data_IF_007705350083
#
_entry.id   IF_007705350083
#
_cell.length_a   1.000
_cell.length_b   1.000
_cell.length_c   1.000
_cell.angle_alpha   90.00
_cell.angle_beta   90.00
_cell.angle_gamma   90.00
#
_symmetry.space_group_name_H-M   'P 1'
#
loop_
_entity.id
_entity.type
_entity.pdbx_description
1 polymer ?
#
# COMPACT_ATOMS: atom_id res chain seq x y z
N UNK A 1 20.92 30.75 13.18
CA UNK A 1 20.17 30.47 11.86
C UNK A 1 21.29 30.56 10.87
N UNK A 2 22.50 31.53 10.83
CA UNK A 2 23.15 31.76 9.58
C UNK A 2 24.10 30.20 9.21
N UNK A 3 24.76 29.97 10.56
CA UNK A 3 25.39 28.13 10.55
C UNK A 3 24.30 27.19 9.63
N UNK A 4 23.02 27.26 10.08
CA UNK A 4 22.01 26.13 8.97
C UNK A 4 21.31 26.58 7.67
N UNK A 5 21.63 27.95 7.48
CA UNK A 5 21.59 28.81 5.95
C UNK A 5 22.85 28.22 5.01
N UNK A 6 23.95 28.29 5.94
CA UNK A 6 25.17 27.50 5.01
C UNK A 6 25.42 26.49 4.97
N UNK A 7 25.11 25.54 6.09
CA UNK A 7 24.92 23.91 5.56
C UNK A 7 23.62 23.49 4.76
N UNK A 8 22.73 24.60 4.72
CA UNK A 8 21.67 24.16 3.49
C UNK A 8 21.54 24.55 2.26
N UNK A 9 22.15 25.46 2.48
CA UNK A 9 23.05 26.53 0.84
C UNK A 9 23.23 25.27 -0.14
N UNK A 10 22.68 25.32 -1.38
CA UNK A 10 22.27 24.50 -2.47
C UNK A 10 22.26 23.38 -2.11
N UNK A 11 22.14 22.33 -1.14
CA UNK A 11 21.46 21.50 -1.07
C UNK A 11 19.93 21.16 -0.90
N UNK A 12 19.43 20.26 -1.40
CA UNK A 12 18.16 19.61 -1.29
C UNK A 12 17.77 19.32 0.41
N UNK A 13 16.69 20.33 0.79
CA UNK A 13 16.67 20.12 1.96
C UNK A 13 14.75 18.78 2.20
N UNK A 14 14.68 18.36 3.15
CA UNK A 14 12.85 17.71 3.22
C UNK A 14 12.64 18.26 4.41
N UNK A 15 11.60 18.49 4.47
CA UNK A 15 10.97 19.03 5.74
C UNK A 15 10.01 18.70 6.37
N UNK A 16 9.52 17.64 7.53
CA UNK A 16 8.58 17.45 7.97
C UNK A 16 7.89 17.86 9.11
N UNK A 17 6.63 17.65 8.90
CA UNK A 17 5.02 18.84 9.68
C UNK A 17 4.88 17.67 10.41
N UNK A 18 4.36 17.47 11.66
CA UNK A 18 3.73 16.83 12.72
C UNK A 18 2.44 17.85 13.49
N UNK A 19 1.45 17.95 12.93
CA UNK A 19 0.27 18.43 13.60
C UNK A 19 0.05 17.72 15.13
N UNK A 20 0.19 18.82 16.18
CA UNK A 20 -0.25 18.33 17.85
C UNK A 20 -1.55 19.05 18.10
N UNK A 21 -2.22 18.70 18.89
CA UNK A 21 -2.61 19.87 20.20
C UNK A 21 -1.68 19.17 21.71
N UNK A 22 -1.61 21.01 21.84
CA UNK A 22 -1.20 21.05 23.64
C UNK A 22 -2.01 21.14 24.64
N UNK A 23 -2.13 20.84 25.63
CA UNK A 23 -2.45 20.50 26.90
C UNK A 23 -3.72 21.42 27.24
N UNK A 24 -3.60 22.90 26.58
CA UNK A 24 -4.23 24.17 26.41
C UNK A 24 -5.48 24.11 25.09
N UNK A 25 -5.41 22.58 24.28
CA UNK A 25 -6.18 22.68 23.53
C UNK A 25 -5.37 23.74 21.81
N UNK A 26 -5.07 24.07 21.40
CA UNK A 26 -3.80 24.86 20.75
C UNK A 26 -3.29 23.69 20.02
N UNK A 27 -3.53 24.00 18.22
CA UNK A 27 -3.36 23.36 17.63
C UNK A 27 -1.42 24.34 17.15
N UNK A 28 -0.29 22.86 17.76
CA UNK A 28 0.85 23.47 17.37
C UNK A 28 1.26 22.03 15.87
N UNK A 29 2.10 23.43 15.11
CA UNK A 29 2.71 22.15 14.25
C UNK A 29 4.31 22.46 14.70
N UNK A 30 5.00 21.00 14.73
CA UNK A 30 6.22 20.72 14.88
C UNK A 30 6.75 21.02 13.50
N UNK A 31 8.02 21.36 13.41
CA UNK A 31 8.65 21.56 11.54
C UNK A 31 9.88 20.90 11.73
N UNK A 32 10.30 19.72 11.07
CA UNK A 32 11.83 19.51 11.31
C UNK A 32 11.85 19.78 10.25
N UNK A 33 13.20 20.13 9.58
CA UNK A 33 13.71 20.50 8.53
C UNK A 33 15.20 20.02 8.87
N UNK A 34 15.53 19.23 7.85
CA UNK A 34 16.88 18.41 7.23
C UNK A 34 17.43 18.91 5.76
N UNK A 35 18.50 18.68 5.51
CA UNK A 35 19.62 18.75 4.66
C UNK A 35 19.79 17.48 4.00
N UNK A 36 19.06 17.10 2.90
CA UNK A 36 19.44 15.57 2.57
C UNK A 36 20.66 15.61 2.20
N UNK A 37 21.37 14.45 2.39
CA UNK A 37 22.59 13.81 1.71
C UNK A 37 22.50 13.66 -0.12
N UNK A 38 23.35 13.78 -0.81
CA UNK A 38 23.24 13.47 -2.08
C UNK A 38 23.21 11.64 -2.40
N UNK A 39 22.31 10.96 -3.30
CA UNK A 39 21.82 9.73 -3.48
C UNK A 39 22.84 8.86 -3.11
N UNK A 40 24.24 9.56 -4.28
CA UNK A 40 25.15 9.37 -4.45
C UNK A 40 26.23 8.40 -3.14
N UNK A 41 26.23 8.99 -1.77
CA UNK A 41 26.55 8.68 -0.79
C UNK A 41 26.42 6.88 -0.18
N UNK A 42 25.19 6.80 -0.75
CA UNK A 42 24.66 5.21 -0.27
C UNK A 42 24.80 4.49 -1.84
N UNK A 43 25.05 5.27 -2.55
CA UNK A 43 25.43 4.52 -4.35
C UNK A 43 27.06 4.63 -4.33
N UNK A 44 28.24 5.09 -3.26
CA UNK A 44 29.12 4.66 -3.29
C UNK A 44 29.81 3.91 -2.41
N UNK A 45 29.22 3.50 -1.41
CA UNK A 45 29.39 2.52 -0.37
C UNK A 45 28.51 0.98 -0.67
N UNK A 46 27.41 0.89 -1.96
CA UNK A 46 26.49 -0.35 -2.01
C UNK A 46 25.99 0.43 -3.33
N UNK A 47 26.97 0.20 -4.91
CA UNK A 47 26.65 0.85 -6.44
C UNK A 47 25.93 -0.50 -6.45
N UNK A 48 25.80 -1.76 -6.35
CA UNK A 48 25.15 -2.82 -6.76
C UNK A 48 23.64 -2.93 -5.88
N UNK A 49 23.54 -2.48 -5.05
CA UNK A 49 22.07 -2.37 -4.17
C UNK A 49 21.07 -1.25 -4.60
N UNK A 50 20.11 -1.42 -5.55
CA UNK A 50 18.77 -0.82 -5.16
C UNK A 50 18.54 0.48 -4.30
N UNK A 51 18.18 1.40 -4.85
CA UNK A 51 17.89 2.33 -3.35
C UNK A 51 16.95 2.20 -2.47
N UNK A 52 17.11 2.52 -1.45
CA UNK A 52 16.26 2.38 -0.04
C UNK A 52 14.77 2.88 -0.56
N UNK A 53 13.90 1.99 -0.47
CA UNK A 53 12.80 2.15 -0.40
C UNK A 53 12.08 3.16 0.56
N UNK A 54 10.79 3.78 -0.31
CA UNK A 54 10.12 5.04 0.64
C UNK A 54 8.53 4.28 0.77
N UNK A 55 8.46 3.47 1.75
CA UNK A 55 7.35 2.82 2.02
C UNK A 55 5.89 4.14 2.65
N UNK A 56 5.02 3.55 2.00
CA UNK A 56 3.73 5.26 2.20
C UNK A 56 3.13 4.41 3.36
N UNK A 57 2.77 5.35 4.07
CA UNK A 57 2.09 5.09 6.02
C UNK A 57 0.77 4.29 5.30
N UNK A 58 -0.12 5.23 4.38
CA UNK A 58 -1.44 4.32 4.02
C UNK A 58 -1.31 2.99 3.07
N UNK A 59 -0.05 2.50 2.69
CA UNK A 59 -0.34 1.36 1.32
C UNK A 59 0.83 0.22 1.99
N UNK A 60 -0.17 -0.94 3.25
CA UNK A 60 0.55 -1.59 3.74
C UNK A 60 1.45 -2.68 2.80
N UNK A 61 1.30 -2.74 1.84
CA UNK A 61 2.16 -3.44 0.50
C UNK A 61 3.19 -3.10 0.29
N UNK A 62 3.77 -1.48 0.56
CA UNK A 62 4.96 -0.66 0.17
C UNK A 62 6.14 -1.10 1.51
N UNK A 63 5.09 -1.53 2.89
CA UNK A 63 6.05 -1.70 3.99
C UNK A 63 6.21 -3.42 3.75
N UNK A 64 5.77 -4.00 3.06
CA UNK A 64 6.06 -5.35 2.72
C UNK A 64 6.75 -5.37 2.07
N UNK A 65 7.32 -4.66 1.00
CA UNK A 65 8.11 -4.34 0.02
C UNK A 65 9.54 -3.90 0.31
N UNK A 66 9.16 -3.27 1.71
CA UNK A 66 10.40 -2.56 2.37
C UNK A 66 11.25 -3.70 3.31
N UNK A 67 10.31 -4.39 3.54
CA UNK A 67 10.76 -5.08 5.08
C UNK A 67 11.37 -6.21 4.25
N UNK A 68 10.97 -6.87 2.68
CA UNK A 68 11.33 -7.93 1.43
C UNK A 68 12.88 -7.25 1.00
N UNK A 69 12.92 -5.81 0.88
CA UNK A 69 13.91 -5.55 0.71
C UNK A 69 15.23 -5.17 1.31
N UNK A 70 14.84 -4.95 2.75
CA UNK A 70 15.75 -5.04 4.02
C UNK A 70 16.33 -6.28 4.25
N UNK A 71 15.44 -7.20 4.17
CA UNK A 71 15.78 -8.53 4.41
C UNK A 71 16.73 -9.05 3.09
N UNK A 72 16.69 -8.99 2.04
CA UNK A 72 17.29 -9.14 0.88
C UNK A 72 18.39 -8.56 0.61
N UNK A 73 18.95 -7.30 1.64
CA UNK A 73 20.05 -6.43 1.43
C UNK A 73 20.63 -6.19 2.84
N UNK A 74 20.01 -7.07 4.03
CA UNK A 74 20.77 -6.86 5.15
C UNK A 74 21.81 -6.36 5.54
N UNK A 75 22.98 -7.24 4.96
CA UNK A 75 24.47 -7.28 5.75
C UNK A 75 24.96 -6.03 5.00
N UNK A 76 24.50 -5.18 3.43
CA UNK A 76 25.08 -4.03 2.79
C UNK A 76 24.21 -2.92 3.94
N UNK A 77 23.54 -3.06 4.14
CA UNK A 77 22.60 -2.02 4.70
C UNK A 77 23.27 -1.85 6.25
N UNK A 78 23.61 -2.85 7.00
CA UNK A 78 24.21 -3.15 8.08
C UNK A 78 25.55 -2.25 8.18
N UNK A 79 26.28 -2.58 6.78
CA UNK A 79 27.73 -2.48 6.98
C UNK A 79 27.76 -0.75 6.02
N UNK A 80 26.61 -0.06 5.87
CA UNK A 80 26.58 1.07 5.32
C UNK A 80 26.09 1.78 6.82
N UNK A 81 24.97 1.35 7.28
CA UNK A 81 24.95 2.08 8.91
C UNK A 81 25.92 1.86 10.05
N UNK A 82 26.40 1.46 10.10
CA UNK A 82 27.83 0.95 10.81
C UNK A 82 29.34 2.43 10.44
N UNK A 83 29.02 3.07 9.16
CA UNK A 83 29.78 3.56 9.09
C UNK A 83 29.03 5.25 9.26
N UNK A 84 28.08 5.17 9.73
CA UNK A 84 27.80 6.97 10.39
C UNK A 84 27.81 6.89 11.71
N UNK A 85 28.35 8.16 12.22
CA UNK A 85 28.53 8.97 13.03
C UNK A 85 27.25 8.57 14.58
N UNK A 86 26.66 7.65 15.67
CA UNK A 86 25.79 7.54 16.17
C UNK A 86 25.05 8.99 16.91
N UNK A 87 26.63 9.98 16.86
CA UNK A 87 26.48 11.27 17.59
C UNK A 87 25.82 12.40 16.71
N UNK A 88 25.57 11.96 15.25
CA UNK A 88 25.10 12.95 13.93
C UNK A 88 23.26 12.97 14.52
N UNK A 89 23.19 12.38 14.69
CA UNK A 89 21.18 12.00 14.82
C UNK A 89 21.20 11.28 15.46
N UNK A 90 20.16 11.37 16.27
CA UNK A 90 18.89 10.36 16.95
C UNK A 90 18.36 9.07 16.25
N UNK A 91 18.01 9.31 15.23
CA UNK A 91 17.90 8.16 14.00
C UNK A 91 18.89 7.27 13.96
N UNK A 92 20.01 7.65 13.51
CA UNK A 92 21.35 7.22 13.36
C UNK A 92 21.37 5.76 14.54
N UNK A 93 21.24 6.42 15.78
CA UNK A 93 21.74 5.60 16.99
C UNK A 93 20.49 4.49 17.19
N UNK A 94 19.17 4.75 16.75
CA UNK A 94 18.16 3.96 17.39
C UNK A 94 18.38 3.01 15.99
N UNK A 95 19.08 3.13 14.82
CA UNK A 95 18.74 2.35 13.68
C UNK A 95 19.78 1.73 13.65
N UNK A 96 21.10 1.70 13.94
CA UNK A 96 22.05 1.01 15.44
C UNK A 96 21.43 0.08 15.82
N UNK A 97 21.04 0.38 17.27
CA UNK A 97 20.16 -0.23 18.21
C UNK A 97 19.00 -1.42 17.58
N UNK A 98 18.55 -0.99 16.58
CA UNK A 98 17.54 -2.08 16.13
C UNK A 98 18.02 -2.80 15.13
N UNK A 99 19.51 -2.70 14.25
CA UNK A 99 20.09 -3.54 13.87
C UNK A 99 20.50 -4.86 14.60
N UNK A 100 20.98 -4.59 15.58
CA UNK A 100 21.91 -5.58 16.82
C UNK A 100 20.86 -5.72 17.35
N UNK A 101 19.30 -5.93 17.08
CA UNK A 101 18.13 -6.36 17.99
C UNK A 101 18.03 -8.08 17.86
N UNK A 102 17.91 -8.78 18.59
CA UNK A 102 18.44 -10.21 18.53
C UNK A 102 16.92 -10.87 17.91
N UNK A 103 16.88 -11.53 16.59
CA UNK A 103 15.86 -11.56 16.17
C UNK A 103 15.39 -10.97 15.07
N UNK A 104 16.10 -9.96 14.59
CA UNK A 104 15.78 -9.44 13.74
C UNK A 104 15.45 -9.46 11.77
N UNK A 105 17.55 -10.11 11.84
CA UNK A 105 17.18 -10.98 10.25
C UNK A 105 16.63 -11.74 10.34
N UNK A 106 16.41 -12.92 11.45
CA UNK A 106 15.26 -14.22 11.41
C UNK A 106 13.81 -13.39 10.99
N UNK A 107 13.42 -12.45 12.14
CA UNK A 107 12.08 -11.57 11.46
C UNK A 107 12.33 -11.34 9.65
N UNK A 108 13.12 -10.41 9.58
CA UNK A 108 13.14 -9.68 8.34
C UNK A 108 12.87 -10.99 6.88
N UNK A 109 13.84 -12.39 7.59
CA UNK A 109 13.95 -13.48 6.61
C UNK A 109 12.41 -13.97 6.73
N UNK A 110 11.62 -14.02 7.68
CA UNK A 110 10.56 -14.59 7.84
C UNK A 110 9.35 -13.69 7.09
N UNK A 111 9.76 -12.63 6.94
CA UNK A 111 8.43 -12.17 6.37
C UNK A 111 8.79 -11.70 4.80
N UNK A 112 10.23 -11.73 4.18
CA UNK A 112 10.58 -11.39 2.89
C UNK A 112 9.88 -12.65 2.27
N UNK A 113 10.06 -14.17 2.87
CA UNK A 113 9.25 -15.37 2.21
C UNK A 113 8.22 -15.77 2.06
N UNK A 114 7.80 -15.16 3.51
CA UNK A 114 6.35 -15.70 3.70
C UNK A 114 5.10 -14.86 3.14
N UNK A 115 5.71 -13.46 3.45
CA UNK A 115 4.36 -12.63 2.81
C UNK A 115 4.58 -11.63 1.77
N UNK A 116 5.84 -11.64 0.96
CA UNK A 116 6.14 -10.84 -0.38
C UNK A 116 5.23 -11.09 -1.52
N UNK A 117 4.24 -12.81 -1.25
CA UNK A 117 2.97 -12.78 -2.23
C UNK A 117 1.95 -11.61 -1.58
N UNK A 118 1.44 -11.39 -0.71
CA UNK A 118 0.86 -10.46 -0.12
C UNK A 118 0.66 -9.26 -1.17
N UNK A 119 1.97 -8.30 -1.27
CA UNK A 119 2.12 -7.30 -2.01
C UNK A 119 1.99 -7.12 -2.86
N UNK A 120 2.18 -8.90 -4.07
CA UNK A 120 1.95 -8.54 -5.49
C UNK A 120 0.83 -9.00 -5.56
N UNK A 121 0.10 -9.42 -4.61
CA UNK A 121 -1.56 -9.98 -4.68
C UNK A 121 -2.22 -7.77 -4.59
N UNK A 122 -1.91 -7.51 -3.82
CA UNK A 122 -2.62 -6.48 -3.87
C UNK A 122 -2.50 -5.45 -5.25
N UNK A 123 -1.26 -5.99 -5.69
CA UNK A 123 -0.84 -4.80 -6.47
C UNK A 123 -1.84 -5.41 -7.64
N UNK A 124 -2.07 -6.78 -8.16
CA UNK A 124 -3.08 -7.55 -8.86
C UNK A 124 -4.25 -7.34 -8.86
N UNK A 125 -4.60 -6.80 -7.68
CA UNK A 125 -6.18 -6.88 -7.41
C UNK A 125 -6.66 -4.80 -7.55
N UNK A 126 -5.59 -4.23 -7.66
CA UNK A 126 -5.88 -3.22 -7.80
C UNK A 126 -5.49 -2.47 -9.33
N UNK A 127 -5.10 -3.93 -10.60
CA UNK A 127 -5.56 -3.33 -12.09
C UNK A 127 -7.05 -3.24 -12.40
N UNK A 128 -6.77 -2.30 -13.02
CA UNK A 128 -8.13 -2.54 -13.99
C UNK A 128 -8.34 -3.81 -14.72
N UNK A 129 -9.61 -3.92 -14.95
CA UNK A 129 -10.50 -5.27 -15.74
C UNK A 129 -10.46 -6.40 -15.42
N UNK A 130 -9.55 -6.97 -14.37
CA UNK A 130 -9.54 -7.93 -13.65
C UNK A 130 -11.02 -8.63 -13.82
N UNK A 131 -11.13 -10.04 -14.25
CA UNK A 131 -12.53 -10.80 -13.87
C UNK A 131 -12.59 -11.17 -12.17
N UNK A 132 -13.58 -11.09 -11.52
CA UNK A 132 -13.80 -11.58 -10.57
C UNK A 132 -13.47 -12.53 -10.20
N UNK A 133 -13.64 -13.95 -11.16
CA UNK A 133 -13.11 -15.05 -10.97
C UNK A 133 -11.54 -15.19 -10.75
N UNK A 134 -10.60 -14.49 -11.23
CA UNK A 134 -9.28 -14.17 -11.16
C UNK A 134 -8.78 -13.60 -10.01
N UNK A 135 -9.88 -12.77 -9.63
CA UNK A 135 -9.67 -11.57 -8.69
C UNK A 135 -9.70 -12.79 -7.06
N UNK A 136 -10.96 -13.57 -7.18
CA UNK A 136 -11.05 -14.40 -5.73
C UNK A 136 -10.07 -15.62 -6.25
N UNK A 137 -9.31 -16.29 -7.26
CA UNK A 137 -8.58 -16.81 -7.18
C UNK A 137 -6.98 -16.05 -6.79
N UNK A 138 -6.79 -15.09 -6.77
CA UNK A 138 -5.81 -14.67 -5.99
C UNK A 138 -5.73 -14.73 -4.83
N UNK A 139 -6.95 -14.18 -4.33
CA UNK A 139 -7.14 -14.07 -2.82
C UNK A 139 -6.98 -15.68 -2.47
N UNK A 140 -7.56 -16.64 -3.15
CA UNK A 140 -7.39 -18.18 -2.70
C UNK A 140 -5.65 -18.61 -2.74
N UNK A 141 -5.42 -18.18 -3.01
CA UNK A 141 -3.92 -18.51 -3.48
C UNK A 141 -3.12 -17.71 -2.12
N UNK A 142 -3.10 -16.73 -1.78
CA UNK A 142 -2.48 -16.48 -0.45
C UNK A 142 -3.26 -16.85 0.36
N UNK A 143 -4.31 -17.59 0.42
CA UNK A 143 -4.91 -18.31 1.95
C UNK A 143 -4.30 -19.60 1.74
N UNK A 144 -3.33 -20.19 0.63
CA UNK A 144 -3.28 -21.43 0.80
C UNK A 144 -1.65 -21.29 0.78
N UNK A 145 -0.79 -20.39 0.37
CA UNK A 145 0.46 -19.82 1.04
C UNK A 145 0.61 -19.49 2.49
N UNK A 146 -0.80 -18.71 3.13
CA UNK A 146 -0.72 -19.15 4.28
C UNK A 146 -1.06 -20.28 5.14
N UNK A 147 -1.51 -20.87 4.82
CA UNK A 147 -2.07 -22.15 5.38
C UNK A 147 -0.58 -23.36 5.69
N UNK A 148 0.42 -22.79 4.42
CA UNK A 148 1.09 -23.36 4.08
C UNK A 148 2.22 -23.55 5.24
N UNK A 149 2.20 -22.47 5.93
CA UNK A 149 2.98 -22.23 6.87
C UNK A 149 2.88 -22.82 8.51
N UNK A 150 2.00 -23.87 8.79
CA UNK A 150 1.55 -24.54 9.68
C UNK A 150 1.05 -23.43 11.27
N UNK A 151 1.13 -22.39 10.83
CA UNK A 151 0.74 -21.38 11.95
C UNK A 151 -0.81 -20.91 11.14
N UNK A 152 -2.10 -21.29 12.45
CA UNK A 152 -3.20 -20.67 12.21
C UNK A 152 -3.21 -19.28 12.29
N UNK A 153 -2.18 -18.30 13.27
CA UNK A 153 -2.47 -17.47 13.29
C UNK A 153 -2.74 -16.43 12.26
N UNK A 154 -2.48 -16.32 11.38
CA UNK A 154 -1.97 -15.85 9.92
C UNK A 154 -3.57 -15.64 9.01
N UNK A 155 -3.63 -17.49 8.62
CA UNK A 155 -4.45 -18.00 8.17
C UNK A 155 -6.00 -18.07 8.60
N UNK A 156 -5.78 -17.92 10.18
CA UNK A 156 -7.27 -17.89 10.61
C UNK A 156 -7.26 -16.30 10.74
N UNK A 157 -6.39 -15.59 10.85
CA UNK A 157 -6.83 -13.91 10.75
C UNK A 157 -7.29 -13.67 9.51
N UNK A 158 -6.91 -14.35 8.53
CA UNK A 158 -7.34 -13.60 6.79
C UNK A 158 -8.41 -14.33 6.47
N UNK A 159 -9.04 -15.64 7.05
CA UNK A 159 -9.90 -16.47 6.65
C UNK A 159 -11.43 -15.78 7.27
N UNK A 160 -10.78 -15.31 8.38
CA UNK A 160 -11.91 -14.62 9.54
C UNK A 160 -12.65 -13.47 9.34
N UNK A 161 -11.31 -12.99 8.50
CA UNK A 161 -11.11 -11.48 7.83
C UNK A 161 -12.49 -11.08 6.57
N UNK A 162 -12.05 -12.45 5.55
CA UNK A 162 -12.98 -12.62 4.67
C UNK A 162 -14.38 -13.21 5.13
N UNK A 163 -14.33 -14.06 5.99
CA UNK A 163 -15.51 -14.25 6.49
C UNK A 163 -16.79 -13.86 6.47
N UNK A 164 -16.34 -12.82 8.09
CA UNK A 164 -17.03 -11.27 8.03
C UNK A 164 -17.29 -10.59 7.01
N UNK A 165 -17.08 -10.53 5.74
CA UNK A 165 -17.01 -9.58 4.44
C UNK A 165 -18.34 -10.73 3.75
N UNK A 166 -19.09 -10.19 4.13
CA UNK A 166 -20.35 -10.82 3.46
C UNK A 166 -20.74 -10.24 1.80
N UNK A 167 -19.77 -9.35 1.44
CA UNK A 167 -19.78 -9.14 0.33
C UNK A 167 -18.99 -9.60 -0.71
N UNK A 168 -17.81 -10.19 0.44
CA UNK A 168 -16.89 -11.13 -0.37
C UNK A 168 -17.25 -12.29 -0.38
N UNK A 169 -17.84 -12.85 0.52
CA UNK A 169 -18.85 -14.07 0.54
C UNK A 169 -19.71 -14.17 -0.91
N UNK A 170 -20.70 -13.00 -0.94
CA UNK A 170 -21.60 -13.17 -1.83
C UNK A 170 -20.68 -13.22 -3.08
N UNK A 171 -19.58 -12.40 -3.22
CA UNK A 171 -18.90 -12.17 -4.68
C UNK A 171 -18.51 -13.38 -5.06
N UNK A 172 -17.77 -13.86 -3.95
CA UNK A 172 -17.28 -15.46 -4.39
C UNK A 172 -18.33 -16.44 -4.64
N UNK A 173 -19.51 -16.86 -4.29
CA UNK A 173 -20.89 -17.13 -4.32
C UNK A 173 -20.70 -17.17 -5.67
N UNK A 174 -20.86 -15.36 -6.28
CA UNK A 174 -21.27 -15.63 -7.49
C UNK A 174 -20.13 -15.93 -8.54
N UNK A 175 -19.24 -15.60 -8.06
CA UNK A 175 -17.97 -16.38 -9.21
C UNK A 175 -18.03 -17.75 -9.06
N UNK A 176 -18.26 -18.53 -8.24
CA UNK A 176 -18.05 -20.00 -8.28
C UNK A 176 -19.75 -20.53 -9.24
N UNK A 177 -20.75 -19.78 -9.17
CA UNK A 177 -21.71 -20.12 -10.30
C UNK A 177 -21.54 -19.38 -11.34
N UNK A 178 -20.32 -18.10 -11.65
CA UNK A 178 -20.39 -18.28 -13.08
C UNK A 178 -18.87 -19.04 -13.77
N UNK A 179 -18.39 -20.14 -13.01
CA UNK A 179 -17.72 -20.96 -12.88
C UNK A 179 -18.31 -22.07 -13.34
N UNK A 180 -19.15 -22.22 -12.92
CA UNK A 180 -20.05 -23.82 -12.93
C UNK A 180 -20.08 -24.71 -11.64
N UNK A 181 -19.51 -24.10 -10.88
CA UNK A 181 -19.39 -24.77 -9.46
C UNK A 181 -20.14 -24.82 -8.29
N UNK A 182 -21.39 -23.70 -8.69
CA UNK A 182 -22.25 -23.84 -7.61
C UNK A 182 -23.34 -23.56 -8.22
N UNK A 183 -24.56 -23.67 -7.72
CA UNK A 183 -26.02 -23.49 -7.50
C UNK A 183 -26.45 -22.23 -6.94
N UNK A 184 -27.05 -21.66 -7.16
CA UNK A 184 -28.13 -20.06 -6.82
C UNK A 184 -28.16 -21.07 -5.54
N UNK A 185 -28.23 -20.30 -4.48
CA UNK A 185 -28.75 -20.64 -3.24
C UNK A 185 -29.12 -18.85 -2.49
N UNK A 186 -29.31 -19.09 -1.02
CA UNK A 186 -29.87 -18.20 0.01
C UNK A 186 -28.90 -16.85 -0.44
N UNK A 187 -27.90 -17.03 -0.25
CA UNK A 187 -26.24 -16.00 -0.64
C UNK A 187 -26.45 -15.24 -1.34
N UNK A 188 -27.62 -15.90 -2.52
CA UNK A 188 -26.95 -14.26 -3.79
C UNK A 188 -28.97 -14.10 -4.23
N UNK A 189 -29.46 -14.88 -3.22
CA UNK A 189 -31.08 -14.81 -3.62
C UNK A 189 -31.74 -13.19 -4.24
N UNK A 190 -30.50 -12.06 -3.22
CA UNK A 190 -31.56 -10.81 -4.08
C UNK A 190 -30.93 -10.42 -5.28
N UNK A 191 -30.04 -10.84 -5.73
CA UNK A 191 -29.56 -10.57 -7.11
C UNK A 191 -30.18 -11.44 -8.63
N UNK A 192 -30.40 -10.93 -9.67
CA UNK A 192 -31.16 -11.01 -10.63
C UNK A 192 -30.12 -11.85 -11.31
N UNK A 193 -30.86 -12.86 -12.05
CA UNK A 193 -29.68 -13.23 -13.58
C UNK A 193 -28.80 -11.94 -13.90
N UNK A 194 -29.21 -11.08 -14.65
CA UNK A 194 -29.03 -9.26 -15.15
C UNK A 194 -27.78 -8.93 -14.08
N UNK A 195 -28.43 -9.11 -12.61
CA UNK A 195 -26.97 -8.67 -11.78
C UNK A 195 -25.86 -9.09 -11.89
N UNK A 196 -26.07 -10.43 -12.05
CA UNK A 196 -24.80 -11.57 -11.72
C UNK A 196 -24.00 -11.12 -13.00
N UNK A 197 -24.43 -11.17 -14.44
CA UNK A 197 -23.98 -11.19 -15.63
C UNK A 197 -23.11 -9.67 -15.58
N UNK A 198 -23.52 -8.58 -15.03
CA UNK A 198 -22.70 -7.17 -15.02
C UNK A 198 -21.81 -7.62 -13.96
N UNK A 199 -21.25 -8.77 -12.90
CA UNK A 199 -20.78 -8.80 -11.70
C UNK A 199 -19.38 -9.45 -12.51
N UNK A 200 -19.08 -9.99 -13.72
CA UNK A 200 -17.76 -10.14 -14.93
C UNK A 200 -17.13 -10.09 -14.58
N UNK A 201 -16.74 -8.60 -14.10
CA UNK A 201 -15.48 -7.46 -13.45
C UNK A 201 -15.65 -6.72 -12.25
N UNK A 202 -16.75 -7.39 -11.48
CA UNK A 202 -16.76 -6.57 -10.28
C UNK A 202 -15.36 -6.73 -9.45
N UNK A 203 -15.11 -5.35 -9.13
CA UNK A 203 -13.56 -5.39 -7.98
C UNK A 203 -14.34 -5.57 -6.55
N UNK A 204 -13.02 -6.29 -6.47
CA UNK A 204 -13.13 -6.65 -5.09
C UNK A 204 -12.40 -5.79 -4.36
N UNK A 205 -12.08 -4.90 -4.27
CA UNK A 205 -11.02 -3.99 -3.84
C UNK A 205 -11.92 -2.65 -3.82
N UNK A 206 -11.98 -1.43 -3.29
CA UNK A 206 -12.11 -0.03 -3.40
C UNK A 206 -11.38 0.66 -3.89
N UNK A 207 -10.01 0.30 -4.44
CA UNK A 207 -9.48 1.34 -4.91
C UNK A 207 -9.81 2.18 -6.39
N UNK A 208 -10.78 1.19 -7.24
CA UNK A 208 -11.89 1.52 -7.94
C UNK A 208 -12.67 2.90 -7.42
N UNK A 209 -13.07 3.02 -6.23
CA UNK A 209 -13.89 4.36 -5.72
C UNK A 209 -13.23 5.52 -5.20
N UNK A 210 -11.65 5.19 -5.30
CA UNK A 210 -10.69 6.03 -5.13
C UNK A 210 -10.40 6.50 -6.06
N UNK A 211 -10.26 6.10 -6.77
CA UNK A 211 -9.89 6.40 -8.62
C UNK A 211 -10.94 7.54 -9.26
N UNK A 212 -12.20 6.90 -8.75
CA UNK A 212 -13.88 7.46 -9.16
C UNK A 212 -13.65 8.88 -8.67
N UNK A 213 -13.59 8.87 -6.97
CA UNK A 213 -13.03 10.51 -6.22
C UNK A 213 -12.48 10.89 -6.80
N UNK A 214 -11.13 10.64 -7.32
CA UNK A 214 -10.10 11.64 -7.61
C UNK A 214 -10.47 12.21 -9.32
N UNK A 215 -10.86 11.63 -9.87
CA UNK A 215 -11.47 11.62 -11.48
C UNK A 215 -12.81 13.07 -10.92
N UNK A 216 -13.64 12.91 -9.97
CA UNK A 216 -14.84 13.59 -9.75
C UNK A 216 -13.93 14.73 -9.02
N UNK A 217 -12.81 14.54 -8.07
CA UNK A 217 -12.41 16.04 -7.24
C UNK A 217 -11.52 16.61 -8.73
N UNK A 218 -11.09 16.05 -9.55
CA UNK A 218 -10.39 16.88 -10.61
C UNK A 218 -11.33 18.04 -11.47
N UNK A 219 -13.25 16.89 -11.86
CA UNK A 219 -13.78 17.40 -12.38
C UNK A 219 -13.88 18.41 -11.96
N UNK A 220 -14.32 18.30 -10.23
CA UNK A 220 -14.93 19.52 -9.55
C UNK A 220 -14.01 21.12 -8.70
N UNK A 221 -12.89 20.79 -9.05
CA UNK A 221 -11.95 21.83 -9.16
C UNK A 221 -12.20 23.45 -9.34
N UNK A 222 -12.35 23.93 -8.70
CA UNK A 222 -12.57 25.65 -8.60
C UNK A 222 -12.28 26.66 -10.07
N UNK A 223 -11.33 26.02 -10.67
CA UNK A 223 -10.56 26.11 -12.24
C UNK A 223 -11.94 25.76 -13.48
N UNK A 224 -12.71 25.13 -12.77
CA UNK A 224 -13.95 24.80 -14.22
C UNK A 224 -14.79 25.64 -13.56
N UNK A 225 -15.16 27.15 -14.07
CA UNK A 225 -16.43 27.56 -13.57
C UNK A 225 -17.89 28.10 -13.98
N UNK A 226 -18.30 26.80 -14.92
CA UNK A 226 -19.51 27.03 -15.37
C UNK A 226 -19.74 25.65 -16.16
N UNK A 227 -19.37 24.33 -15.08
CA UNK A 227 -20.84 22.99 -15.61
C UNK A 227 -22.23 23.91 -15.22
N UNK A 228 -22.97 23.82 -16.36
CA UNK A 228 -24.49 23.45 -16.67
C UNK A 228 -24.65 21.70 -16.56
N UNK A 229 -25.85 21.10 -16.10
CA UNK A 229 -25.95 19.76 -16.14
C UNK A 229 -25.56 18.95 -17.16
N UNK A 230 -25.85 19.53 -18.51
CA UNK A 230 -25.38 18.60 -19.61
C UNK A 230 -24.48 18.61 -19.81
N UNK A 231 -23.30 19.40 -19.71
CA UNK A 231 -21.94 19.55 -19.56
C UNK A 231 -21.26 18.30 -18.77
N UNK A 232 -21.75 18.20 -17.29
CA UNK A 232 -21.21 17.39 -16.28
C UNK A 232 -21.76 16.14 -16.87
N UNK A 233 -22.58 15.82 -17.68
CA UNK A 233 -23.39 14.41 -17.87
C UNK A 233 -22.47 14.03 -18.74
N UNK A 234 -21.97 15.17 -19.81
CA UNK A 234 -21.24 14.27 -21.07
C UNK A 234 -19.66 14.21 -20.07
N UNK A 235 -19.40 14.74 -19.53
CA UNK A 235 -18.25 14.67 -18.62
C UNK A 235 -18.11 13.16 -17.76
N UNK A 236 -19.31 13.01 -17.33
CA UNK A 236 -19.26 11.18 -16.55
C UNK A 236 -19.54 10.32 -17.66
N UNK A 237 -19.97 10.56 -18.70
CA UNK A 237 -20.34 9.69 -19.71
C UNK A 237 -18.80 9.38 -20.40
N UNK A 238 -18.27 10.00 -20.73
CA UNK A 238 -16.57 10.50 -21.41
C UNK A 238 -15.96 9.92 -20.70
N UNK A 239 -15.92 9.57 -19.28
CA UNK A 239 -15.02 9.47 -18.20
C UNK A 239 -15.50 7.70 -17.79
N UNK A 240 -16.74 7.60 -17.99
CA UNK A 240 -17.30 6.07 -17.71
C UNK A 240 -16.96 5.01 -19.10
N UNK A 241 -16.89 5.68 -20.08
CA UNK A 241 -16.48 5.07 -21.31
C UNK A 241 -15.15 5.17 -21.46
N UNK A 242 -14.31 5.87 -21.01
CA UNK A 242 -12.62 6.01 -20.78
C UNK A 242 -12.17 4.54 -20.23
N UNK A 243 -13.00 4.45 -19.14
CA UNK A 243 -12.70 3.36 -18.38
C UNK A 243 -12.85 1.69 -18.05
N UNK A 244 -14.03 1.84 -19.60
CA UNK A 244 -14.17 0.33 -20.33
C UNK A 244 -13.50 -0.01 -21.11
#
# INVERSE_FOLDING_TARGET
MEIIRRKACGKKIWVSLDETTDVEQRCIVNLVFGVLGDETEFKEIAPSTPLLPSPVVTRWGSWIDAATYYGKNFDVIEAVIATFDPEEAQSIQESKILLETEGMKESLLFIATNFACISSTITRLEERGLLLSSAISLVNGVLDELKSLQSDAYYGKLSNVLYKNKGFVKLKKVSQIMCGEAIIDETVQPLTMSNMLCMKHAPIVSCDVERVFSEYKAMLTDNRRSFNFENLRHHVIIKCNHNL
#
